data_IF_274023287365
#
_entry.id   IF_274023287365
#
_cell.length_a   1.000
_cell.length_b   1.000
_cell.length_c   1.000
_cell.angle_alpha   90.00
_cell.angle_beta   90.00
_cell.angle_gamma   90.00
#
_symmetry.space_group_name_H-M   'P 1'
#
loop_
_entity.id
_entity.type
_entity.pdbx_description
1 polymer ?
#
# COMPACT_ATOMS: atom_id res chain seq x y z
N UNK A 1 23.85 -29.32 11.01
CA UNK A 1 23.98 -27.93 12.41
C UNK A 1 23.68 -26.11 11.73
N UNK A 2 23.28 -25.82 10.46
CA UNK A 2 23.29 -24.46 9.73
C UNK A 2 21.68 -24.72 9.62
N UNK A 3 21.34 -25.74 9.01
CA UNK A 3 19.83 -25.94 8.62
C UNK A 3 18.68 -25.93 10.07
N UNK A 4 18.98 -26.03 10.91
CA UNK A 4 18.63 -26.01 12.12
C UNK A 4 17.98 -24.79 12.82
N UNK A 5 19.43 -23.92 12.53
CA UNK A 5 19.55 -22.30 13.32
C UNK A 5 18.65 -21.73 12.06
N UNK A 6 18.70 -21.60 10.87
CA UNK A 6 18.00 -21.11 9.97
C UNK A 6 16.31 -21.20 10.07
N UNK A 7 15.96 -22.26 10.15
CA UNK A 7 14.63 -22.27 10.64
C UNK A 7 14.06 -22.04 12.16
N UNK A 8 14.69 -22.36 13.32
CA UNK A 8 14.52 -21.10 14.17
C UNK A 8 14.69 -19.82 14.06
N UNK A 9 15.31 -18.87 13.20
CA UNK A 9 15.25 -17.76 12.79
C UNK A 9 14.33 -17.36 12.09
N UNK A 10 13.34 -17.98 11.50
CA UNK A 10 12.31 -17.97 10.58
C UNK A 10 11.31 -18.02 11.39
N UNK A 11 11.34 -19.28 12.36
CA UNK A 11 10.02 -19.16 13.49
C UNK A 11 9.93 -17.96 13.91
N UNK A 12 11.41 -17.51 14.99
CA UNK A 12 11.46 -16.52 15.48
C UNK A 12 10.84 -15.41 14.88
N UNK A 13 11.13 -15.05 14.38
CA UNK A 13 10.99 -14.12 13.49
C UNK A 13 9.49 -13.42 13.23
N UNK A 14 8.64 -14.64 12.70
CA UNK A 14 6.99 -14.72 12.74
C UNK A 14 5.86 -14.92 14.28
N UNK A 15 7.07 -15.95 15.33
CA UNK A 15 6.29 -15.73 16.22
C UNK A 15 6.20 -14.82 17.32
N UNK A 16 7.90 -14.38 17.23
CA UNK A 16 7.74 -13.07 18.26
C UNK A 16 6.28 -11.77 17.77
N UNK A 17 6.43 -11.35 16.92
CA UNK A 17 5.61 -10.32 16.16
C UNK A 17 4.07 -10.99 16.82
N UNK A 18 3.72 -12.11 16.43
CA UNK A 18 2.80 -12.49 16.98
C UNK A 18 2.03 -12.47 18.05
N UNK A 19 3.37 -13.22 18.99
CA UNK A 19 3.51 -13.15 20.30
C UNK A 19 3.20 -11.81 21.06
N UNK A 20 3.73 -10.51 20.44
CA UNK A 20 3.82 -9.42 21.11
C UNK A 20 2.18 -8.57 20.62
N UNK A 21 1.41 -8.72 19.39
CA UNK A 21 0.41 -8.66 19.03
C UNK A 21 -0.52 -9.30 20.12
N UNK A 22 -0.68 -10.40 20.56
CA UNK A 22 -1.65 -11.11 21.31
C UNK A 22 -1.38 -11.16 22.90
N UNK A 23 -0.15 -10.72 23.46
CA UNK A 23 0.00 -10.23 24.43
C UNK A 23 -0.85 -8.75 24.54
N UNK A 24 -0.36 -7.67 23.37
CA UNK A 24 -0.90 -5.91 23.63
C UNK A 24 -2.49 -6.53 23.73
N UNK A 25 -3.17 -6.97 23.36
CA UNK A 25 -4.92 -7.69 22.66
C UNK A 25 -4.97 -8.23 23.87
N UNK A 26 -4.67 -8.68 25.10
CA UNK A 26 -5.06 -9.37 26.03
C UNK A 26 -4.28 -8.17 27.11
N UNK A 27 -3.51 -7.33 27.10
CA UNK A 27 -3.66 -6.34 27.91
C UNK A 27 -4.15 -5.21 27.71
N UNK A 28 -5.00 -5.37 26.73
CA UNK A 28 -6.11 -4.34 26.35
C UNK A 28 -7.52 -4.85 26.92
N UNK A 29 -7.72 -6.41 27.12
CA UNK A 29 -8.59 -6.73 27.43
C UNK A 29 -9.01 -6.99 28.89
N UNK A 30 -8.11 -6.85 29.49
CA UNK A 30 -7.25 -6.85 30.88
C UNK A 30 -7.59 -5.80 31.19
N UNK A 31 -7.67 -4.37 31.21
CA UNK A 31 -7.92 -3.50 31.38
C UNK A 31 -6.76 -2.76 32.03
N UNK A 32 -5.48 -3.68 31.94
CA UNK A 32 -4.07 -3.15 32.33
C UNK A 32 -3.77 -1.99 31.74
N UNK A 33 -3.89 -1.73 30.45
CA UNK A 33 -3.15 -0.48 29.55
C UNK A 33 -4.49 0.79 30.10
N UNK A 34 -5.51 0.37 30.41
CA UNK A 34 -6.36 1.01 30.89
C UNK A 34 -6.36 1.93 32.25
N UNK A 35 -5.22 1.01 33.13
CA UNK A 35 -5.25 1.70 34.61
C UNK A 35 -4.14 2.47 34.37
N UNK A 36 -3.01 2.01 33.88
CA UNK A 36 -1.57 2.59 33.67
C UNK A 36 -1.72 4.27 32.69
N UNK A 37 -2.98 4.23 31.99
CA UNK A 37 -2.70 5.07 30.89
C UNK A 37 -3.90 6.43 31.79
N UNK A 38 -4.67 5.95 32.55
CA UNK A 38 -5.94 6.60 33.00
C UNK A 38 -7.09 6.54 32.21
N UNK A 39 -6.99 5.85 30.91
CA UNK A 39 -7.78 5.91 30.21
C UNK A 39 -9.31 5.37 30.49
N UNK A 40 -10.10 5.79 29.75
CA UNK A 40 -11.46 5.25 30.03
C UNK A 40 -11.81 4.27 28.47
N UNK A 41 -12.81 3.33 29.09
CA UNK A 41 -13.58 2.87 27.79
C UNK A 41 -13.95 3.51 26.38
N UNK A 42 -14.65 4.02 26.77
CA UNK A 42 -15.03 5.22 25.83
C UNK A 42 -13.41 6.43 24.95
N UNK A 43 -12.48 6.05 25.38
CA UNK A 43 -11.37 6.72 24.66
C UNK A 43 -10.50 5.13 24.12
N UNK A 44 -10.71 4.24 24.82
CA UNK A 44 -10.14 3.12 23.92
C UNK A 44 -10.84 1.99 24.73
N UNK A 45 -11.81 1.57 23.10
CA UNK A 45 -12.94 0.42 23.50
C UNK A 45 -11.80 -1.12 23.82
N UNK A 46 -12.91 -2.05 24.79
CA UNK A 46 -12.27 -3.40 24.74
C UNK A 46 -11.97 -4.25 22.81
N UNK A 47 -11.15 -4.53 23.13
CA UNK A 47 -10.83 -5.66 21.60
C UNK A 47 -12.22 -6.72 21.37
N UNK A 48 -12.96 -6.90 22.95
CA UNK A 48 -14.11 -7.49 22.32
C UNK A 48 -15.15 -6.70 22.01
N UNK A 49 -15.78 -5.10 22.41
CA UNK A 49 -16.37 -4.44 21.99
C UNK A 49 -16.42 -4.18 20.73
N UNK A 50 -15.13 -4.26 20.07
CA UNK A 50 -14.68 -3.75 18.80
C UNK A 50 -14.95 -5.26 17.99
N UNK A 51 -14.88 -6.09 18.51
CA UNK A 51 -15.75 -7.39 17.61
C UNK A 51 -16.74 -6.97 17.24
N UNK A 52 -17.64 -7.41 18.27
CA UNK A 52 -18.78 -7.47 18.49
C UNK A 52 -19.41 -6.00 17.34
N UNK A 53 -19.40 -5.00 17.41
CA UNK A 53 -19.07 -3.47 16.60
C UNK A 53 -19.08 -3.97 15.41
N UNK A 54 -18.07 -4.95 14.63
CA UNK A 54 -17.71 -5.21 13.53
C UNK A 54 -18.88 -6.31 13.38
N UNK A 55 -18.93 -6.99 13.77
CA UNK A 55 -19.85 -8.45 13.73
C UNK A 55 -21.53 -7.69 13.21
N UNK A 56 -21.76 -6.84 14.02
CA UNK A 56 -23.29 -6.30 14.38
C UNK A 56 -23.11 -5.27 13.05
N UNK A 57 -22.28 -4.59 12.83
CA UNK A 57 -21.94 -3.26 11.84
C UNK A 57 -21.67 -4.38 10.28
N UNK A 58 -21.52 -5.23 9.64
CA UNK A 58 -20.82 -5.86 8.44
C UNK A 58 -21.57 -5.87 7.28
N UNK A 59 -22.66 -5.32 7.69
CA UNK A 59 -23.35 -4.94 6.15
C UNK A 59 -22.74 -3.70 5.85
N UNK A 60 -22.89 -2.92 6.35
CA UNK A 60 -22.47 -1.38 6.55
C UNK A 60 -20.77 -1.02 6.24
N UNK A 61 -20.66 -1.69 6.73
CA UNK A 61 -18.83 -2.07 6.96
C UNK A 61 -18.68 -2.35 5.57
N UNK A 62 -19.70 -3.47 4.60
CA UNK A 62 -18.88 -3.96 3.31
C UNK A 62 -19.16 -2.74 2.69
N UNK A 63 -20.48 -2.50 2.74
CA UNK A 63 -20.88 -1.13 1.56
C UNK A 63 -20.07 0.32 1.52
N UNK A 64 -19.85 0.31 2.91
CA UNK A 64 -18.39 1.93 2.81
C UNK A 64 -17.08 1.13 2.77
N UNK A 65 -16.43 -0.42 2.62
CA UNK A 65 -15.36 -0.95 2.21
C UNK A 65 -15.38 -0.90 0.65
N UNK A 66 -16.72 -0.91 0.30
CA UNK A 66 -17.15 -1.05 -1.72
C UNK A 66 -16.46 0.64 -1.80
N UNK A 67 -17.11 1.89 -1.05
CA UNK A 67 -16.66 2.97 -1.58
C UNK A 67 -15.60 3.60 -1.56
N UNK A 68 -14.55 2.64 -0.63
CA UNK A 68 -13.38 3.35 -0.19
C UNK A 68 -12.14 2.56 -1.07
N UNK A 69 -12.83 1.21 -1.56
CA UNK A 69 -11.64 0.27 -2.34
C UNK A 69 -11.64 0.78 -3.97
N UNK A 70 -12.71 1.02 -3.95
CA UNK A 70 -12.63 1.70 -5.89
C UNK A 70 -11.58 2.97 -6.20
N UNK A 71 -11.85 4.03 -5.72
CA UNK A 71 -10.81 4.78 -5.84
C UNK A 71 -9.59 4.99 -4.91
N UNK A 72 -9.46 3.76 -4.74
CA UNK A 72 -7.93 3.36 -4.22
C UNK A 72 -7.39 2.33 -4.74
N UNK A 73 -8.20 1.73 -5.90
CA UNK A 73 -7.56 0.62 -6.49
C UNK A 73 -7.56 1.42 -7.95
N UNK A 74 -8.29 2.04 -8.27
CA UNK A 74 -7.88 2.97 -9.70
C UNK A 74 -7.19 4.17 -9.38
N UNK A 75 -6.98 4.85 -8.56
CA UNK A 75 -5.71 5.52 -8.16
C UNK A 75 -4.41 4.67 -7.97
N UNK A 76 -4.53 4.12 -7.22
CA UNK A 76 -3.31 3.20 -7.66
C UNK A 76 -2.62 2.34 -9.01
N UNK A 77 -3.62 2.15 -9.75
CA UNK A 77 -3.63 1.60 -11.02
C UNK A 77 -3.06 2.62 -12.32
N UNK A 78 -3.70 4.10 -12.14
CA UNK A 78 -3.35 5.06 -12.74
C UNK A 78 -1.85 5.46 -12.40
N UNK A 79 -1.74 5.87 -10.69
CA UNK A 79 -0.67 5.98 -10.28
C UNK A 79 1.23 5.19 -10.95
N UNK A 80 0.49 3.79 -10.55
CA UNK A 80 0.93 2.96 -11.30
C UNK A 80 1.71 3.09 -12.62
N UNK A 81 0.74 3.31 -13.84
CA UNK A 81 1.14 3.68 -15.13
C UNK A 81 1.64 4.70 -15.16
N UNK A 82 1.58 5.66 -14.68
CA UNK A 82 1.68 7.09 -14.92
C UNK A 82 3.61 7.08 -14.23
N UNK A 83 3.72 6.58 -13.04
CA UNK A 83 5.10 5.82 -12.75
C UNK A 83 5.90 5.40 -13.51
N UNK A 84 5.41 3.99 -13.97
CA UNK A 84 6.05 3.00 -14.93
C UNK A 84 6.82 3.91 -15.91
N UNK A 85 5.47 4.17 -17.03
CA UNK A 85 6.04 5.34 -17.90
C UNK A 85 7.31 6.60 -17.75
N UNK A 86 6.84 7.06 -16.70
CA UNK A 86 7.76 7.98 -16.24
C UNK A 86 9.22 7.43 -16.07
N UNK A 87 9.45 5.82 -15.58
CA UNK A 87 10.71 5.31 -15.18
C UNK A 87 11.19 4.78 -16.67
N UNK A 88 10.28 4.31 -17.82
CA UNK A 88 10.92 4.03 -18.72
C UNK A 88 11.55 5.40 -19.92
N UNK A 89 10.47 6.19 -19.39
CA UNK A 89 11.08 7.95 -20.36
C UNK A 89 12.27 8.35 -19.21
N UNK A 90 12.43 8.27 -18.28
CA UNK A 90 14.23 8.51 -17.27
C UNK A 90 14.64 7.58 -17.84
N UNK A 91 14.37 6.23 -17.93
CA UNK A 91 15.80 5.22 -18.12
C UNK A 91 16.13 5.27 -19.84
N UNK A 92 15.24 5.72 -20.81
CA UNK A 92 15.48 6.10 -22.19
C UNK A 92 16.50 7.25 -22.62
N UNK A 93 16.09 7.56 -21.64
CA UNK A 93 17.06 9.51 -21.71
C UNK A 93 17.87 9.63 -20.34
N UNK A 94 18.94 9.06 -20.44
CA UNK A 94 19.30 9.43 -18.95
C UNK A 94 19.79 10.63 -18.56
N UNK A 95 20.10 11.81 -19.83
CA UNK A 95 20.59 13.10 -19.10
C UNK A 95 19.68 14.11 -18.54
N UNK A 96 17.76 13.68 -19.32
CA UNK A 96 16.83 14.64 -18.55
C UNK A 96 16.12 13.69 -18.08
N UNK A 97 16.31 12.04 -17.70
CA UNK A 97 15.92 11.19 -17.10
C UNK A 97 15.98 11.37 -15.48
N UNK A 98 17.36 11.78 -15.41
CA UNK A 98 17.57 11.60 -13.89
C UNK A 98 16.50 12.71 -13.23
N UNK A 99 16.41 13.77 -13.56
CA UNK A 99 15.50 15.24 -13.37
C UNK A 99 14.30 14.58 -13.09
N UNK A 100 13.43 14.11 -14.13
CA UNK A 100 12.11 13.13 -14.08
C UNK A 100 11.54 12.65 -12.88
N UNK A 101 13.12 11.59 -11.75
CA UNK A 101 13.11 10.93 -11.14
C UNK A 101 12.76 12.17 -9.22
N UNK A 102 13.82 13.16 -9.26
CA UNK A 102 13.91 14.30 -8.97
C UNK A 102 12.41 14.87 -8.46
N UNK A 103 11.48 15.12 -9.70
CA UNK A 103 10.43 15.63 -9.79
C UNK A 103 9.47 15.01 -9.06
N UNK A 104 9.37 13.90 -9.58
CA UNK A 104 8.92 12.54 -8.49
C UNK A 104 8.31 12.08 -7.08
N UNK A 105 10.16 12.33 -6.85
CA UNK A 105 9.91 12.27 -5.16
C UNK A 105 9.90 13.63 -4.51
N UNK A 106 9.83 14.62 -4.99
CA UNK A 106 9.00 15.64 -5.05
C UNK A 106 7.84 16.07 -4.45
N UNK A 107 6.80 15.36 -5.90
CA UNK A 107 5.45 15.32 -5.63
C UNK A 107 4.92 14.59 -4.20
N UNK A 108 6.01 13.25 -3.86
CA UNK A 108 5.78 12.77 -2.98
C UNK A 108 6.09 13.73 -1.48
N UNK A 109 6.65 14.33 -1.44
CA UNK A 109 6.81 15.38 -0.35
C UNK A 109 5.52 15.95 0.21
N UNK A 110 4.66 16.42 -0.82
CA UNK A 110 3.12 16.98 -0.68
C UNK A 110 2.90 15.98 0.46
N UNK A 111 2.12 16.76 1.40
CA UNK A 111 1.17 16.01 2.64
C UNK A 111 0.08 15.87 2.31
N UNK A 112 -0.37 14.70 2.08
CA UNK A 112 -1.66 13.94 1.72
C UNK A 112 -2.70 14.89 2.36
N UNK A 113 -2.86 15.11 3.22
CA UNK A 113 -3.76 16.28 3.51
C UNK A 113 -3.83 17.38 2.88
N UNK A 114 -3.04 18.32 2.16
CA UNK A 114 -3.18 19.47 1.74
C UNK A 114 -3.62 18.76 0.59
N UNK A 115 -3.15 17.42 -0.34
CA UNK A 115 -3.64 17.21 -1.45
C UNK A 115 -4.97 16.85 -1.30
N UNK A 116 -5.06 16.62 -0.40
CA UNK A 116 -7.06 16.02 -0.74
C UNK A 116 -7.54 17.37 -0.21
N UNK A 117 -7.28 18.06 0.17
CA UNK A 117 -7.93 19.64 0.44
C UNK A 117 -7.72 20.35 -1.01
N UNK A 118 -6.75 20.70 -1.71
CA UNK A 118 -6.55 21.09 -3.08
C UNK A 118 -7.22 20.28 -3.67
N UNK A 119 -7.36 18.95 -4.06
CA UNK A 119 -8.25 17.89 -4.80
C UNK A 119 -9.72 18.14 -5.08
N UNK A 120 -9.59 18.76 -3.83
CA UNK A 120 -11.74 18.86 -3.58
C UNK A 120 -11.93 20.66 -3.73
N UNK A 121 -10.63 21.55 -3.58
CA UNK A 121 -11.48 22.45 -4.34
C UNK A 121 -11.52 22.73 -6.65
N UNK A 122 -10.97 21.38 -6.75
CA UNK A 122 -10.49 21.51 -8.56
C UNK A 122 -11.40 20.61 -9.07
N UNK A 123 -12.28 19.42 -8.32
CA UNK A 123 -13.19 18.39 -8.95
C UNK A 123 -14.20 17.87 -7.78
N UNK A 124 -15.56 18.10 -8.45
CA UNK A 124 -16.74 18.49 -7.59
C UNK A 124 -16.91 16.80 -7.60
N UNK A 125 -16.79 15.62 -8.44
CA UNK A 125 -16.87 14.55 -8.18
C UNK A 125 -15.77 13.72 -7.19
N UNK A 126 -16.10 13.58 -5.55
CA UNK A 126 -15.64 12.78 -4.73
C UNK A 126 -14.59 11.64 -5.18
N UNK A 127 -15.24 10.01 -6.08
CA UNK A 127 -14.23 9.59 -6.76
C UNK A 127 -13.06 9.73 -7.43
N UNK A 128 -13.19 11.03 -8.60
CA UNK A 128 -11.81 11.61 -8.58
C UNK A 128 -10.93 12.30 -8.51
N UNK A 129 -11.79 13.13 -7.13
CA UNK A 129 -10.65 13.42 -5.84
C UNK A 129 -10.03 12.79 -5.07
N UNK A 130 -10.95 11.59 -4.47
CA UNK A 130 -9.75 10.38 -3.73
C UNK A 130 -8.96 9.33 -4.69
N UNK A 131 -9.34 8.73 -5.84
CA UNK A 131 -8.76 8.57 -6.96
C UNK A 131 -7.49 9.37 -7.31
N UNK A 132 -7.62 10.90 -7.20
CA UNK A 132 -6.56 11.82 -7.84
C UNK A 132 -5.49 11.61 -6.51
N UNK A 133 -5.94 11.78 -5.28
CA UNK A 133 -4.72 11.87 -4.36
C UNK A 133 -4.34 10.32 -3.95
N UNK A 134 -4.82 9.32 -4.63
CA UNK A 134 -3.83 8.47 -4.14
C UNK A 134 -3.24 7.89 -5.83
N UNK A 135 -3.60 8.36 -6.98
CA UNK A 135 -2.86 8.51 -8.14
C UNK A 135 -1.14 9.55 -7.33
N UNK A 136 -1.44 10.36 -6.79
CA UNK A 136 0.02 11.14 -6.48
C UNK A 136 0.71 10.56 -5.46
N UNK A 137 -0.01 10.22 -4.96
CA UNK A 137 0.98 9.39 -3.76
C UNK A 137 1.59 8.09 -3.78
N UNK A 138 1.00 7.23 -4.98
CA UNK A 138 1.59 6.23 -5.73
C UNK A 138 2.48 6.05 -7.02
N UNK A 139 2.03 7.24 -7.50
CA UNK A 139 3.12 7.75 -8.81
C UNK A 139 4.50 7.73 -8.21
N UNK A 140 4.97 8.05 -7.72
CA UNK A 140 6.35 8.37 -7.56
C UNK A 140 7.15 7.28 -6.75
N UNK A 141 6.62 6.08 -6.07
CA UNK A 141 6.79 4.46 -5.39
C UNK A 141 6.62 3.84 -6.59
N UNK A 142 6.05 3.93 -7.37
CA UNK A 142 6.40 3.30 -8.71
C UNK A 142 7.28 3.60 -9.40
N UNK A 143 7.70 5.05 -9.85
CA UNK A 143 8.66 5.62 -10.83
C UNK A 143 10.01 4.95 -9.94
N UNK A 144 10.44 5.13 -8.98
CA UNK A 144 11.81 5.13 -8.02
C UNK A 144 12.12 3.49 -8.09
N UNK A 145 10.85 2.86 -8.20
CA UNK A 145 11.18 1.34 -8.15
C UNK A 145 11.31 0.44 -9.72
N UNK A 146 10.41 1.21 -10.67
CA UNK A 146 10.20 0.94 -11.66
C UNK A 146 11.73 1.33 -12.30
N UNK A 147 12.39 2.37 -11.99
CA UNK A 147 13.36 2.76 -12.51
C UNK A 147 14.39 2.20 -12.28
N UNK A 148 14.79 1.75 -10.71
CA UNK A 148 15.46 0.58 -10.35
C UNK A 148 15.42 -1.00 -10.93
N UNK A 149 14.51 -1.14 -11.11
CA UNK A 149 14.09 -2.18 -11.79
C UNK A 149 14.64 -2.34 -13.64
N UNK A 150 14.13 -1.39 -14.37
CA UNK A 150 14.84 -0.93 -15.27
C UNK A 150 15.95 -1.28 -15.53
N UNK A 151 17.00 -0.66 -14.56
CA UNK A 151 18.81 -0.13 -14.81
C UNK A 151 19.20 -1.01 -13.77
N UNK A 152 18.59 -2.32 -13.47
CA UNK A 152 18.74 -3.09 -12.81
C UNK A 152 19.82 -4.40 -13.75
N UNK A 153 19.79 -4.89 -14.81
CA UNK A 153 20.62 -5.33 -16.03
C UNK A 153 21.98 -4.97 -15.94
N UNK A 154 23.17 -5.86 -15.48
CA UNK A 154 23.96 -5.32 -15.67
C UNK A 154 25.27 -5.08 -16.64
N UNK A 155 26.38 -5.16 -16.39
CA UNK A 155 27.32 -4.58 -17.95
C UNK A 155 27.01 -5.39 -18.68
N UNK A 156 27.65 -7.12 -17.95
CA UNK A 156 27.52 -8.13 -18.90
C UNK A 156 26.55 -8.62 -20.06
N UNK A 157 25.13 -8.55 -19.24
CA UNK A 157 23.97 -8.82 -19.36
C UNK A 157 23.78 -7.67 -20.71
N UNK A 158 24.12 -6.66 -20.75
CA UNK A 158 23.98 -5.33 -22.18
C UNK A 158 25.43 -6.27 -23.02
N UNK A 159 26.78 -6.11 -22.69
CA UNK A 159 27.88 -6.92 -23.65
C UNK A 159 27.14 -7.97 -24.33
N UNK A 160 26.33 -8.62 -23.56
CA UNK A 160 25.77 -10.27 -24.17
C UNK A 160 24.77 -9.74 -25.64
N UNK A 161 23.80 -9.10 -24.99
CA UNK A 161 23.03 -7.96 -26.13
C UNK A 161 23.30 -7.22 -27.85
N UNK A 162 24.55 -6.72 -26.68
CA UNK A 162 25.40 -6.42 -28.31
C UNK A 162 26.32 -7.24 -29.04
N UNK A 163 26.46 -7.63 -28.26
CA UNK A 163 27.38 -9.24 -29.15
C UNK A 163 26.03 -10.41 -30.29
N UNK A 164 25.11 -10.00 -29.50
CA UNK A 164 23.82 -10.85 -30.17
C UNK A 164 23.04 -9.77 -30.94
N UNK A 165 23.95 -8.69 -31.65
CA UNK A 165 23.57 -7.34 -32.45
C UNK A 165 21.85 -6.77 -32.30
N UNK A 166 21.78 -7.29 -30.66
CA UNK A 166 20.36 -6.79 -30.46
C UNK A 166 20.29 -5.06 -30.42
N UNK A 167 18.99 -4.81 -31.22
CA UNK A 167 18.69 -3.51 -31.25
C UNK A 167 18.29 -2.69 -30.24
N UNK A 168 18.29 -1.49 -29.80
CA UNK A 168 18.52 -0.74 -28.34
C UNK A 168 16.50 -1.34 -28.52
N UNK A 169 15.56 -1.49 -28.78
CA UNK A 169 14.40 -2.17 -29.03
C UNK A 169 14.00 -3.44 -27.88
N UNK A 170 15.39 -3.83 -28.68
CA UNK A 170 15.23 -5.67 -28.33
C UNK A 170 15.88 -5.65 -26.85
N UNK A 171 16.77 -4.58 -26.43
CA UNK A 171 17.57 -4.82 -25.49
C UNK A 171 16.18 -4.07 -24.27
N UNK A 172 15.38 -3.08 -24.43
CA UNK A 172 14.32 -2.55 -23.62
C UNK A 172 13.38 -3.68 -23.68
N UNK A 173 12.73 -4.29 -24.48
CA UNK A 173 11.61 -5.21 -24.44
C UNK A 173 12.30 -6.68 -23.94
N UNK A 174 13.74 -7.23 -24.35
CA UNK A 174 13.76 -8.44 -23.78
C UNK A 174 14.36 -8.76 -22.36
N UNK A 175 15.25 -7.68 -22.23
CA UNK A 175 16.36 -7.29 -21.32
C UNK A 175 15.43 -7.04 -19.89
N UNK A 176 15.12 -5.16 -20.52
CA UNK A 176 14.91 -4.37 -19.24
C UNK A 176 13.67 -4.61 -18.75
N UNK A 177 12.55 -3.98 -19.54
CA UNK A 177 11.12 -4.90 -19.46
C UNK A 177 10.90 -5.92 -18.00
N UNK A 178 11.20 -7.30 -18.96
CA UNK A 178 11.60 -8.29 -17.57
C UNK A 178 11.77 -8.14 -16.73
N UNK A 179 13.46 -7.33 -16.88
CA UNK A 179 14.20 -7.36 -15.44
C UNK A 179 13.13 -6.46 -14.31
N UNK A 180 12.77 -5.41 -14.49
CA UNK A 180 11.87 -4.59 -13.76
C UNK A 180 10.28 -5.02 -12.70
N UNK A 181 9.95 -6.16 -13.63
CA UNK A 181 8.75 -6.90 -13.07
C UNK A 181 9.11 -7.17 -11.64
N UNK A 182 9.90 -7.75 -10.91
CA UNK A 182 10.22 -8.13 -9.53
C UNK A 182 9.93 -6.39 -8.86
N UNK A 183 10.50 -5.82 -9.00
CA UNK A 183 10.67 -4.09 -8.46
C UNK A 183 9.49 -3.87 -8.55
N UNK A 184 8.49 -3.91 -9.54
CA UNK A 184 7.26 -3.42 -9.90
C UNK A 184 6.07 -4.07 -9.75
N UNK A 185 6.58 -5.35 -8.77
CA UNK A 185 5.56 -5.97 -7.66
C UNK A 185 5.94 -5.73 -5.99
N UNK A 186 7.18 -5.07 -6.07
CA UNK A 186 7.33 -4.83 -4.99
C UNK A 186 6.93 -2.93 -4.94
N UNK A 187 7.07 -2.75 -5.73
CA UNK A 187 6.19 -1.34 -5.88
C UNK A 187 4.54 -0.76 -5.17
N UNK A 188 4.19 -2.25 -5.96
CA UNK A 188 2.45 -2.37 -6.48
C UNK A 188 1.85 -2.69 -4.80
N UNK A 189 3.07 -3.54 -4.27
CA UNK A 189 2.98 -3.99 -2.34
C UNK A 189 2.81 -2.78 -1.41
N UNK A 190 3.71 -1.81 -2.00
CA UNK A 190 3.50 -0.80 -1.05
C UNK A 190 2.56 0.34 -1.42
N UNK A 191 2.38 0.26 -2.80
CA UNK A 191 1.03 1.31 -2.98
C UNK A 191 0.10 0.94 -2.77
N UNK A 192 -0.62 -0.28 -2.30
CA UNK A 192 -1.51 -1.03 -1.90
C UNK A 192 -1.94 -0.28 -0.16
N UNK A 193 -0.70 -0.31 0.42
CA UNK A 193 -1.09 0.65 1.87
C UNK A 193 -1.17 2.24 1.37
N UNK A 194 -0.45 2.71 0.48
CA UNK A 194 -0.29 3.96 0.54
C UNK A 194 -1.76 4.77 -0.08
N UNK A 195 -2.43 3.89 -1.33
CA UNK A 195 -3.37 4.37 -1.93
C UNK A 195 -4.52 3.90 -0.99
N UNK A 196 -4.87 3.04 -0.24
CA UNK A 196 -5.54 3.11 0.90
C UNK A 196 -5.33 4.27 1.84
N UNK A 197 -4.36 4.30 2.04
CA UNK A 197 -4.37 5.87 3.17
C UNK A 197 -4.59 6.96 2.83
N UNK A 198 -4.34 7.58 1.65
CA UNK A 198 -4.26 8.72 0.53
C UNK A 198 -5.84 8.80 0.04
N UNK A 199 -6.93 7.77 -0.14
CA UNK A 199 -8.24 7.72 0.13
C UNK A 199 -8.63 7.98 1.48
N UNK A 200 -8.57 7.25 2.18
CA UNK A 200 -8.99 7.75 3.66
C UNK A 200 -8.54 8.88 4.23
N UNK A 201 -7.92 9.38 4.08
CA UNK A 201 -7.16 10.98 4.52
C UNK A 201 -8.09 11.40 3.53
N UNK A 202 -8.52 11.69 2.50
CA UNK A 202 -9.40 12.44 1.20
C UNK A 202 -10.48 11.98 1.65
N UNK A 203 -11.21 11.27 2.48
CA UNK A 203 -12.54 10.75 2.73
C UNK A 203 -13.04 11.65 4.22
N UNK A 204 -11.86 11.86 4.73
CA UNK A 204 -11.71 12.62 5.84
C UNK A 204 -11.98 14.25 4.97
N UNK A 205 -11.81 15.07 4.41
CA UNK A 205 -11.93 16.23 3.60
C UNK A 205 -13.41 16.18 2.38
N UNK A 206 -13.58 15.00 2.16
CA UNK A 206 -14.11 15.04 1.40
C UNK A 206 -16.10 15.42 1.75
N UNK A 207 -16.86 16.16 1.54
CA UNK A 207 -18.17 16.75 1.64
C UNK A 207 -19.27 14.83 1.40
N UNK A 208 -19.18 14.12 1.30
CA UNK A 208 -19.10 12.97 1.16
C UNK A 208 -19.66 12.25 2.54
N UNK A 209 -20.97 11.55 2.72
CA UNK A 209 -21.37 11.13 3.65
C UNK A 209 -21.08 9.49 3.58
N UNK A 210 -20.17 9.26 3.13
CA UNK A 210 -19.77 7.47 2.75
C UNK A 210 -18.01 7.24 2.43
N UNK A 211 -18.08 6.28 2.92
CA UNK A 211 -16.54 5.62 2.74
C UNK A 211 -15.87 5.26 4.02
N UNK A 212 -15.07 4.51 4.59
CA UNK A 212 -14.59 3.98 5.91
C UNK A 212 -13.97 5.46 6.43
N UNK A 213 -12.98 6.15 6.08
CA UNK A 213 -12.43 7.32 6.50
C UNK A 213 -13.79 8.12 7.28
N UNK A 214 -14.51 8.21 6.18
CA UNK A 214 -15.81 9.35 6.39
C UNK A 214 -16.25 8.50 8.14
N UNK A 215 -16.82 6.96 7.95
CA UNK A 215 -17.52 6.93 9.22
C UNK A 215 -16.24 7.08 10.27
N UNK A 216 -15.32 6.62 9.88
CA UNK A 216 -13.71 6.61 11.22
C UNK A 216 -14.32 8.05 11.96
N UNK A 217 -14.61 9.39 10.90
CA UNK A 217 -14.24 10.70 11.74
C UNK A 217 -15.44 10.69 12.10
N UNK A 218 -16.74 10.29 11.71
CA UNK A 218 -18.27 10.54 11.78
C UNK A 218 -18.45 10.10 13.69
N UNK A 219 -17.60 8.32 13.74
CA UNK A 219 -17.92 7.88 14.63
C UNK A 219 -17.25 8.02 16.01
N UNK A 220 -15.89 8.50 15.59
CA UNK A 220 -14.80 8.70 16.78
C UNK A 220 -15.65 10.07 17.49
N UNK A 221 -15.85 10.85 16.73
CA UNK A 221 -16.48 12.30 16.86
C UNK A 221 -17.76 12.20 17.65
N UNK A 222 -18.50 11.73 17.69
CA UNK A 222 -19.79 11.07 18.34
C UNK A 222 -19.56 10.02 19.49
N UNK A 223 -19.96 10.55 20.71
CA UNK A 223 -19.51 10.29 21.73
C UNK A 223 -20.06 8.53 22.24
N UNK A 224 -21.14 8.09 21.72
CA UNK A 224 -21.42 6.96 22.00
C UNK A 224 -21.27 5.75 21.29
N UNK A 225 -20.47 6.18 19.89
CA UNK A 225 -20.10 5.29 18.65
C UNK A 225 -18.54 5.03 18.71
N UNK A 226 -17.96 5.41 19.34
CA UNK A 226 -16.31 4.81 19.38
C UNK A 226 -15.91 3.75 18.92
N UNK A 227 -16.24 3.09 19.79
CA UNK A 227 -16.27 1.20 19.51
C UNK A 227 -16.75 1.13 17.80
N UNK A 228 -17.37 1.24 17.34
CA UNK A 228 -17.76 1.47 15.59
C UNK A 228 -16.61 2.06 14.99
N UNK A 229 -16.37 3.15 15.32
CA UNK A 229 -15.34 3.55 14.59
C UNK A 229 -14.22 3.05 14.79
N UNK A 230 -13.84 2.48 16.03
CA UNK A 230 -13.01 1.22 16.38
C UNK A 230 -12.67 0.21 15.25
N UNK A 231 -14.59 -0.38 15.05
CA UNK A 231 -14.46 -1.00 14.20
C UNK A 231 -14.23 -0.88 12.90
N UNK A 232 -14.53 0.25 12.04
CA UNK A 232 -13.86 0.86 10.41
C UNK A 232 -12.52 0.94 10.53
N UNK A 233 -12.12 1.24 11.33
CA UNK A 233 -10.67 1.09 11.70
C UNK A 233 -9.63 -0.16 11.07
N UNK A 234 -10.21 -0.94 12.03
CA UNK A 234 -10.03 -2.59 11.71
C UNK A 234 -10.54 -2.91 10.18
N UNK A 235 -11.51 -2.39 10.08
CA UNK A 235 -12.01 -2.71 8.66
C UNK A 235 -11.22 -2.39 7.48
N UNK A 236 -10.81 -1.08 7.93
CA UNK A 236 -9.59 -0.53 6.85
C UNK A 236 -8.73 -1.36 6.93
N UNK A 237 -8.14 -1.73 8.01
CA UNK A 237 -6.44 -2.43 7.95
C UNK A 237 -7.34 -3.91 7.60
N UNK A 238 -8.11 -4.42 7.39
CA UNK A 238 -8.39 -5.86 6.91
C UNK A 238 -8.32 -5.66 5.50
N UNK A 239 -9.20 -4.28 4.78
CA UNK A 239 -9.20 -4.24 3.56
C UNK A 239 -7.76 -4.10 3.05
N UNK A 240 -6.85 -3.06 3.55
CA UNK A 240 -5.87 -2.92 3.13
C UNK A 240 -4.83 -4.00 2.76
N UNK A 241 -4.80 -4.88 3.96
CA UNK A 241 -4.12 -6.12 4.28
C UNK A 241 -4.62 -7.17 3.14
N UNK A 242 -6.21 -7.22 2.45
CA UNK A 242 -6.67 -7.87 1.84
C UNK A 242 -6.24 -7.47 0.35
N UNK A 243 -6.03 -5.92 0.08
CA UNK A 243 -5.47 -6.16 -1.02
C UNK A 243 -4.29 -6.03 -1.07
N UNK A 244 -3.38 -6.06 -0.61
CA UNK A 244 -1.91 -6.47 -0.64
C UNK A 244 -1.91 -8.09 -0.60
N UNK A 245 -1.93 -8.68 0.29
CA UNK A 245 -2.26 -9.93 -0.16
C UNK A 245 -3.07 -10.80 -1.87
N UNK A 246 -3.73 -9.98 -2.42
CA UNK A 246 -4.20 -10.04 -3.66
C UNK A 246 -3.01 -10.06 -4.65
N UNK A 247 -2.10 -8.38 -4.36
CA UNK A 247 -1.09 -8.33 -5.08
C UNK A 247 -0.10 -9.04 -4.96
N UNK A 248 0.00 -10.01 -3.77
CA UNK A 248 0.83 -11.10 -3.48
C UNK A 248 0.42 -12.59 -4.20
N UNK A 249 -0.33 -12.51 -4.41
CA UNK A 249 -0.72 -13.60 -4.77
C UNK A 249 -0.69 -14.04 -6.13
N UNK A 250 -0.82 -12.44 -7.18
CA UNK A 250 -0.55 -12.33 -8.30
C UNK A 250 0.65 -12.28 -8.61
N UNK A 251 1.67 -11.74 -7.77
CA UNK A 251 2.90 -11.71 -8.20
C UNK A 251 3.51 -12.84 -8.27
N UNK A 252 3.11 -14.08 -7.42
CA UNK A 252 3.51 -15.24 -6.89
C UNK A 252 2.72 -16.50 -8.25
N UNK A 253 2.11 -16.09 -9.05
CA UNK A 253 1.59 -16.27 -10.29
C UNK A 253 1.98 -15.62 -11.78
N UNK A 254 2.72 -14.76 -11.15
CA UNK A 254 3.69 -14.34 -12.47
C UNK A 254 4.99 -14.08 -12.73
N UNK A 255 5.81 -14.09 -11.35
CA UNK A 255 7.17 -14.49 -11.05
C UNK A 255 7.31 -15.85 -10.77
N UNK A 256 6.63 -17.18 -11.14
CA UNK A 256 7.01 -18.23 -11.15
C UNK A 256 8.44 -18.71 -11.33
N UNK A 257 9.02 -17.80 -12.49
CA UNK A 257 10.60 -18.43 -13.10
C UNK A 257 11.39 -17.81 -12.49
N UNK A 258 11.33 -16.45 -11.65
CA UNK A 258 11.88 -15.56 -10.78
C UNK A 258 12.75 -15.87 -9.65
N UNK A 259 14.40 -16.32 -9.30
CA UNK A 259 15.28 -16.95 -8.46
C UNK A 259 14.71 -16.16 -7.40
N UNK A 260 14.10 -15.00 -6.80
CA UNK A 260 13.34 -14.48 -5.76
C UNK A 260 12.04 -15.59 -5.04
N UNK A 261 11.12 -15.83 -6.09
CA UNK A 261 9.98 -16.53 -5.71
C UNK A 261 10.93 -18.42 -5.04
N UNK A 262 11.78 -18.75 -6.19
CA UNK A 262 12.58 -20.36 -5.64
C UNK A 262 13.29 -20.23 -4.64
N UNK A 263 13.00 -19.22 -3.58
CA UNK A 263 14.21 -19.26 -2.63
C UNK A 263 13.38 -19.36 -1.92
N UNK A 264 11.55 -18.91 -1.28
CA UNK A 264 11.04 -19.00 -0.24
C UNK A 264 9.91 -20.25 -0.20
N UNK A 265 10.18 -21.08 -1.13
CA UNK A 265 9.41 -22.21 -1.38
C UNK A 265 10.07 -23.54 -1.20
N UNK A 266 11.63 -23.53 -0.44
CA UNK A 266 12.20 -24.66 0.12
C UNK A 266 12.37 -24.42 1.24
#
# INVERSE_FOLDING_TARGET
MNRMKHDRYRYTAILLPVLAGCIMVVLLQTKVIHSLFGLGEVQLPLPSAIGRAFAAGAGDILRNAAVTLIPAVSGMAAGGIIGYMTALIAVRFPRGGYGSLIIMTAVNSVPAVALASVMNCWFDTALVVKAGVATVMTMGIMTVNAYKGLDSPGKADMDLMELCGASRLDVFTKLRIPASIPDVFSALKLNCTIAMMGTIISEFFASETAGLGFMIKYCLRTGNQKDIGWAYILAATILSLALYGLVCIVEKRMLHWHVSVRKTGK
#
